data_IF_860852102905
#
_entry.id   IF_860852102905
#
_cell.length_a   1.000
_cell.length_b   1.000
_cell.length_c   1.000
_cell.angle_alpha   90.00
_cell.angle_beta   90.00
_cell.angle_gamma   90.00
#
_symmetry.space_group_name_H-M   'P 1'
#
loop_
_entity.id
_entity.type
_entity.pdbx_description
1 polymer ?
#
# COMPACT_ATOMS: atom_id res chain seq x y z
N UNK A 1 -11.86 30.76 1.45
CA UNK A 1 -12.35 30.62 2.86
C UNK A 1 -13.17 29.57 3.47
N UNK A 2 -12.43 28.63 4.31
CA UNK A 2 -12.99 27.57 4.31
C UNK A 2 -13.92 27.37 5.20
N UNK A 3 -15.49 26.59 5.38
CA UNK A 3 -16.04 26.26 6.65
C UNK A 3 -15.04 25.69 7.37
N UNK A 4 -16.40 25.96 8.32
CA UNK A 4 -15.97 25.66 10.18
C UNK A 4 -15.93 24.00 9.95
N UNK A 5 -14.81 23.31 10.56
CA UNK A 5 -15.10 22.17 11.15
C UNK A 5 -16.44 21.37 11.71
N UNK A 6 -16.80 20.64 10.98
CA UNK A 6 -18.20 20.03 11.92
C UNK A 6 -17.68 18.99 13.07
N UNK A 7 -18.34 18.95 14.08
CA UNK A 7 -18.02 18.04 15.23
C UNK A 7 -17.86 16.58 14.44
N UNK A 8 -16.96 15.92 14.34
CA UNK A 8 -16.78 14.50 13.61
C UNK A 8 -17.97 13.71 14.37
N UNK A 9 -18.02 12.57 13.68
CA UNK A 9 -19.12 11.76 13.88
C UNK A 9 -18.32 10.12 14.23
N UNK A 10 -18.17 9.94 15.68
CA UNK A 10 -18.00 8.38 15.92
C UNK A 10 -18.88 7.12 15.77
N UNK A 11 -18.41 6.20 15.38
CA UNK A 11 -19.90 5.03 15.87
C UNK A 11 -18.98 3.86 16.70
N UNK A 12 -19.53 3.56 17.70
CA UNK A 12 -18.90 1.84 18.03
C UNK A 12 -19.56 1.32 17.81
N UNK A 13 -19.93 -0.11 16.54
CA UNK A 13 -19.67 -1.32 16.55
C UNK A 13 -19.46 -2.21 17.18
N UNK A 14 -20.35 -3.08 18.46
CA UNK A 14 -19.99 -3.63 19.33
C UNK A 14 -20.49 -4.90 19.18
N UNK A 15 -20.37 -6.20 19.12
CA UNK A 15 -21.25 -7.59 18.76
C UNK A 15 -22.22 -7.42 20.04
N UNK A 16 -23.19 -6.84 20.41
CA UNK A 16 -24.09 -7.97 21.70
C UNK A 16 -24.35 -8.76 21.26
N UNK A 17 -23.79 -10.38 21.17
CA UNK A 17 -24.36 -11.66 21.13
C UNK A 17 -25.91 -11.15 22.14
N UNK A 18 -27.24 -11.25 22.19
CA UNK A 18 -28.07 -11.61 23.09
C UNK A 18 -28.41 -12.94 22.72
N UNK A 19 -28.10 -13.92 23.72
CA UNK A 19 -28.94 -15.40 23.46
C UNK A 19 -30.36 -15.09 24.07
N UNK A 20 -31.14 -14.87 23.22
CA UNK A 20 -32.22 -15.47 23.97
C UNK A 20 -32.84 -17.16 24.41
N UNK A 21 -32.94 -17.08 25.36
CA UNK A 21 -33.05 -18.32 26.07
C UNK A 21 -35.22 -17.99 25.58
N UNK A 22 -35.70 -18.93 24.77
CA UNK A 22 -36.87 -19.48 25.27
C UNK A 22 -37.16 -20.58 23.69
N UNK A 23 -37.75 -21.67 24.60
CA UNK A 23 -37.78 -23.29 23.79
C UNK A 23 -39.07 -22.94 23.04
N UNK A 24 -39.13 -23.26 21.72
CA UNK A 24 -40.25 -23.06 20.66
C UNK A 24 -40.04 -22.44 19.71
N UNK A 25 -39.20 -22.71 18.57
CA UNK A 25 -39.88 -22.38 17.02
C UNK A 25 -38.36 -22.41 16.12
N UNK A 26 -38.69 -22.97 15.11
CA UNK A 26 -37.51 -24.04 14.01
C UNK A 26 -36.58 -22.77 13.69
N UNK A 27 -35.23 -23.11 13.68
CA UNK A 27 -34.49 -22.42 12.83
C UNK A 27 -34.67 -22.59 11.22
N UNK A 28 -34.11 -21.13 10.92
CA UNK A 28 -33.28 -20.45 9.79
C UNK A 28 -33.95 -19.28 10.15
N UNK A 29 -32.91 -18.68 9.27
CA UNK A 29 -32.71 -16.67 9.38
C UNK A 29 -31.67 -16.35 10.10
N UNK A 30 -30.32 -16.24 9.51
CA UNK A 30 -29.28 -15.62 9.93
C UNK A 30 -29.84 -13.93 9.94
N UNK A 31 -30.51 -13.03 9.96
CA UNK A 31 -30.81 -11.64 10.20
C UNK A 31 -29.29 -10.81 9.76
N UNK A 32 -28.82 -10.55 9.16
CA UNK A 32 -27.72 -9.19 8.28
C UNK A 32 -28.51 -8.22 8.27
N UNK A 33 -29.09 -7.93 9.64
CA UNK A 33 -29.82 -6.35 9.86
C UNK A 33 -28.34 -5.36 9.18
N UNK A 34 -29.14 -4.78 7.85
CA UNK A 34 -27.98 -3.52 7.64
C UNK A 34 -29.38 -2.18 8.16
N UNK A 35 -28.68 -1.99 9.55
CA UNK A 35 -29.26 -0.65 9.98
C UNK A 35 -28.71 0.18 9.05
N UNK A 36 -29.23 0.58 8.20
CA UNK A 36 -29.39 1.97 7.53
C UNK A 36 -29.82 3.10 8.94
N UNK A 37 -28.31 3.65 9.43
CA UNK A 37 -28.65 5.08 10.34
C UNK A 37 -29.10 6.48 9.28
N UNK A 38 -29.97 6.71 8.97
CA UNK A 38 -30.38 7.52 8.45
C UNK A 38 -30.66 8.67 9.76
N UNK A 39 -29.33 9.52 10.06
CA UNK A 39 -29.02 10.39 11.20
C UNK A 39 -30.18 11.58 10.52
N UNK A 40 -31.21 11.71 10.81
CA UNK A 40 -32.27 12.81 11.14
C UNK A 40 -32.17 13.51 12.40
N UNK A 41 -31.86 14.62 12.47
CA UNK A 41 -31.86 15.14 13.64
C UNK A 41 -33.24 15.54 14.13
N UNK A 42 -33.53 14.95 15.02
CA UNK A 42 -35.20 14.93 15.35
C UNK A 42 -35.60 17.05 16.05
N UNK A 43 -36.61 16.74 15.97
CA UNK A 43 -37.37 17.72 16.80
C UNK A 43 -39.53 16.93 16.78
N UNK A 44 -39.84 15.95 17.29
CA UNK A 44 -40.96 16.17 17.25
C UNK A 44 -41.60 14.98 18.05
N UNK A 45 -42.74 15.04 18.77
CA UNK A 45 -43.09 14.61 20.08
C UNK A 45 -44.20 13.15 19.21
N UNK A 46 -43.68 12.09 19.87
CA UNK A 46 -44.41 11.02 20.55
C UNK A 46 -45.62 10.70 19.53
N UNK A 47 -45.95 9.44 18.56
CA UNK A 47 -46.94 8.56 18.68
C UNK A 47 -46.34 7.34 18.00
N UNK A 48 -46.61 5.79 18.16
CA UNK A 48 -46.40 4.99 17.00
C UNK A 48 -47.66 4.71 16.49
N UNK A 49 -48.36 4.53 15.02
CA UNK A 49 -49.09 4.23 14.04
C UNK A 49 -48.64 4.38 12.80
N UNK A 50 -47.88 3.32 12.28
CA UNK A 50 -47.98 2.34 10.90
C UNK A 50 -48.18 3.07 9.81
N UNK A 51 -48.07 2.82 8.56
CA UNK A 51 -46.95 2.80 7.67
C UNK A 51 -46.36 3.08 6.42
N UNK A 52 -45.33 3.15 6.27
CA UNK A 52 -44.98 3.06 4.78
C UNK A 52 -45.89 4.24 3.45
N UNK A 53 -45.05 4.96 2.96
CA UNK A 53 -45.75 5.90 1.53
C UNK A 53 -44.94 6.68 0.76
N UNK A 54 -44.50 6.41 0.01
CA UNK A 54 -43.57 7.66 -0.90
C UNK A 54 -44.90 8.45 -1.29
N UNK A 55 -44.59 9.48 -1.69
CA UNK A 55 -45.26 10.58 -2.82
C UNK A 55 -46.24 11.18 -2.04
N UNK A 56 -45.98 12.72 -1.86
CA UNK A 56 -47.09 13.80 -1.46
C UNK A 56 -46.57 15.02 -1.40
N UNK A 57 -46.11 15.38 -3.04
CA UNK A 57 -46.10 16.95 -3.17
C UNK A 57 -47.31 16.88 -4.03
N UNK A 58 -48.72 17.29 -3.86
CA UNK A 58 -50.06 17.79 -4.17
C UNK A 58 -50.47 18.72 -3.73
N UNK A 59 -49.94 20.03 -4.60
CA UNK A 59 -50.55 21.74 -4.53
C UNK A 59 -52.35 20.97 -4.56
N UNK A 60 -52.95 21.57 -3.61
CA UNK A 60 -53.75 22.16 -3.71
C UNK A 60 -54.20 23.77 -3.22
N UNK A 61 -54.95 24.78 -3.34
CA UNK A 61 -54.24 25.88 -2.59
C UNK A 61 -55.62 26.08 -2.40
N UNK A 62 -55.21 27.46 -0.81
CA UNK A 62 -56.27 28.23 -0.68
C UNK A 62 -55.82 29.45 0.73
N UNK A 63 -55.24 30.61 0.73
CA UNK A 63 -54.89 31.39 1.47
C UNK A 63 -54.03 31.43 2.83
N UNK A 64 -52.75 32.19 2.64
CA UNK A 64 -52.42 33.07 3.07
C UNK A 64 -51.67 32.32 4.68
N UNK A 65 -50.17 32.11 4.58
CA UNK A 65 -49.47 32.63 5.50
C UNK A 65 -47.64 32.71 5.01
N UNK A 66 -46.79 33.57 5.66
CA UNK A 66 -45.61 33.97 5.00
C UNK A 66 -45.08 33.16 4.93
N UNK A 67 -44.04 32.95 3.90
CA UNK A 67 -42.60 32.10 3.52
C UNK A 67 -41.83 32.61 4.09
N UNK A 68 -41.68 32.10 5.42
CA UNK A 68 -40.28 32.21 5.89
C UNK A 68 -39.95 30.22 6.55
N UNK A 69 -38.69 30.26 6.01
CA UNK A 69 -38.44 28.98 6.60
C UNK A 69 -38.95 27.74 5.85
N UNK A 70 -39.08 27.27 4.79
CA UNK A 70 -38.89 26.47 3.89
C UNK A 70 -37.44 26.08 3.86
N UNK A 71 -36.23 25.53 4.83
CA UNK A 71 -35.05 25.79 5.06
C UNK A 71 -34.93 23.82 4.23
N UNK A 72 -34.23 24.77 2.83
CA UNK A 72 -33.60 23.75 1.90
C UNK A 72 -32.83 22.41 2.98
N UNK A 73 -33.09 21.55 2.39
CA UNK A 73 -32.93 20.09 3.46
C UNK A 73 -31.91 19.75 2.05
N UNK A 74 -30.56 20.80 1.85
CA UNK A 74 -29.57 19.91 1.43
C UNK A 74 -29.47 18.58 1.29
N UNK A 75 -29.40 17.95 0.21
CA UNK A 75 -29.09 16.42 0.03
C UNK A 75 -27.95 16.18 0.53
N UNK A 76 -27.57 15.93 2.59
CA UNK A 76 -26.74 14.63 2.84
C UNK A 76 -26.24 13.86 2.12
N UNK A 77 -24.96 14.28 1.62
CA UNK A 77 -24.31 12.92 1.16
C UNK A 77 -24.26 11.65 1.73
N UNK A 78 -24.86 10.92 1.03
CA UNK A 78 -24.90 9.38 2.03
C UNK A 78 -23.73 8.42 0.87
N UNK A 79 -23.08 8.66 2.11
CA UNK A 79 -21.72 7.67 1.55
C UNK A 79 -21.74 6.35 2.30
N UNK A 80 -22.34 5.07 1.38
CA UNK A 80 -22.25 4.04 1.71
C UNK A 80 -20.65 3.10 2.64
N UNK A 81 -20.98 2.49 3.28
CA UNK A 81 -19.77 2.14 4.28
C UNK A 81 -19.56 0.47 4.02
N UNK A 82 -18.45 -0.26 3.96
CA UNK A 82 -18.33 -1.35 3.56
C UNK A 82 -17.45 -1.97 5.25
N UNK A 83 -18.01 -2.83 5.84
CA UNK A 83 -17.39 -3.10 7.43
C UNK A 83 -17.51 -4.66 7.47
N UNK A 84 -16.10 -5.04 7.31
CA UNK A 84 -15.74 -6.71 7.08
C UNK A 84 -15.31 -6.66 9.34
N UNK A 85 -15.92 -7.59 10.08
CA UNK A 85 -15.76 -7.52 11.40
C UNK A 85 -16.32 -7.24 12.38
N UNK A 86 -15.50 -6.94 13.56
CA UNK A 86 -15.85 -5.99 14.68
C UNK A 86 -14.56 -4.87 14.84
N UNK A 87 -15.23 -3.92 14.09
CA UNK A 87 -13.90 -2.57 13.40
C UNK A 87 -13.83 -1.41 14.38
N UNK A 88 -14.58 -1.69 15.99
CA UNK A 88 -14.28 -0.96 17.12
C UNK A 88 -14.99 0.19 16.48
N UNK A 89 -14.18 1.39 16.94
CA UNK A 89 -14.11 2.93 16.83
C UNK A 89 -13.90 3.22 15.75
N UNK A 90 -14.98 3.39 15.06
CA UNK A 90 -14.74 4.23 14.06
C UNK A 90 -15.63 5.52 13.35
N UNK A 91 -13.95 6.54 13.16
CA UNK A 91 -14.66 7.69 12.87
C UNK A 91 -14.53 7.62 11.31
N UNK A 92 -15.94 8.32 11.49
CA UNK A 92 -16.69 8.41 9.81
C UNK A 92 -16.37 9.96 9.36
N UNK A 93 -16.27 10.57 10.19
CA UNK A 93 -15.45 12.14 9.79
C UNK A 93 -14.40 12.56 10.49
N UNK A 94 -13.37 12.05 10.00
CA UNK A 94 -11.47 12.02 10.72
C UNK A 94 -11.44 13.08 10.25
N UNK A 95 -10.45 14.17 11.52
CA UNK A 95 -9.84 15.16 11.30
C UNK A 95 -8.64 14.52 10.47
N UNK A 96 -7.95 15.76 9.51
CA UNK A 96 -6.84 15.23 8.63
C UNK A 96 -5.44 14.57 9.89
N UNK A 97 -5.04 14.51 11.02
CA UNK A 97 -4.24 14.14 11.91
C UNK A 97 -4.72 12.67 12.39
N UNK A 98 -5.98 12.50 12.40
CA UNK A 98 -6.79 10.77 13.00
C UNK A 98 -6.49 10.31 11.74
N UNK A 99 -6.96 10.82 10.34
CA UNK A 99 -7.20 10.28 8.97
C UNK A 99 -4.92 9.78 9.34
N UNK A 100 -4.24 10.99 8.73
CA UNK A 100 -3.25 10.44 9.53
C UNK A 100 -2.42 9.18 10.06
N UNK A 101 -2.94 9.41 11.33
CA UNK A 101 -2.50 7.96 12.21
C UNK A 101 -3.40 6.82 12.18
N UNK A 102 -4.54 6.83 11.77
CA UNK A 102 -4.94 5.35 11.34
C UNK A 102 -3.90 4.69 10.61
N UNK A 103 -3.58 5.53 8.94
CA UNK A 103 -3.18 5.19 7.99
C UNK A 103 -1.75 5.06 7.99
N UNK A 104 -1.27 5.30 9.05
CA UNK A 104 0.34 5.27 9.82
C UNK A 104 0.13 3.82 10.55
N UNK A 105 -0.86 3.53 10.94
CA UNK A 105 -1.13 2.49 11.83
C UNK A 105 -0.90 1.38 10.65
N UNK A 106 -1.96 1.20 9.92
CA UNK A 106 -2.68 0.83 8.68
C UNK A 106 -1.48 0.47 7.93
N UNK A 107 -0.41 0.76 7.42
CA UNK A 107 0.98 0.61 6.58
C UNK A 107 2.12 -0.07 7.54
N UNK A 108 2.19 0.53 8.75
CA UNK A 108 3.12 -0.39 9.66
C UNK A 108 2.92 -1.70 9.75
N UNK A 109 1.22 -2.77 9.79
CA UNK A 109 0.63 -3.48 9.72
C UNK A 109 0.91 -3.85 8.39
N UNK A 110 0.34 -3.58 7.67
CA UNK A 110 0.55 -3.95 6.21
C UNK A 110 1.98 -4.80 6.06
N UNK A 111 2.86 -3.82 6.31
CA UNK A 111 4.21 -4.56 6.35
C UNK A 111 4.32 -5.85 6.86
N UNK A 112 3.87 -6.01 8.07
CA UNK A 112 4.07 -7.11 9.00
C UNK A 112 3.48 -8.33 9.36
N UNK A 113 1.97 -7.98 8.17
CA UNK A 113 1.16 -9.07 7.67
C UNK A 113 1.47 -9.61 6.35
N UNK A 114 2.07 -8.63 5.52
CA UNK A 114 2.37 -8.95 4.14
C UNK A 114 4.10 -9.59 3.97
N UNK A 115 3.59 -11.02 4.17
CA UNK A 115 4.34 -12.27 3.82
C UNK A 115 5.42 -11.72 2.87
N UNK A 116 4.56 -11.74 1.58
CA UNK A 116 5.58 -11.14 0.31
C UNK A 116 6.96 -10.02 0.61
N UNK A 117 5.90 -9.03 1.41
CA UNK A 117 6.65 -8.09 1.91
C UNK A 117 8.31 -8.32 2.35
N UNK A 118 7.82 -9.15 3.56
CA UNK A 118 8.84 -9.43 4.53
C UNK A 118 10.00 -10.93 3.70
N UNK A 119 9.42 -11.33 2.75
CA UNK A 119 10.60 -12.55 1.98
C UNK A 119 11.30 -11.53 1.02
N UNK A 120 10.73 -10.53 0.58
CA UNK A 120 11.18 -9.88 -0.41
C UNK A 120 12.46 -8.86 0.50
N UNK A 121 12.32 -8.01 1.56
CA UNK A 121 12.82 -7.85 2.48
C UNK A 121 14.21 -8.40 2.59
N UNK A 122 13.80 -9.58 3.33
CA UNK A 122 14.89 -10.95 3.66
C UNK A 122 15.73 -10.90 2.56
N UNK A 123 15.65 -11.50 0.89
CA UNK A 123 16.12 -11.53 0.06
C UNK A 123 17.06 -10.23 -0.33
N UNK A 124 16.22 -8.76 0.39
CA UNK A 124 17.70 -7.77 -0.15
C UNK A 124 18.57 -8.02 0.79
N UNK A 125 18.30 -8.15 2.33
CA UNK A 125 19.21 -8.22 3.63
C UNK A 125 19.96 -9.52 3.21
N UNK A 126 19.83 -10.03 3.28
CA UNK A 126 20.88 -11.80 3.35
C UNK A 126 21.84 -11.18 2.43
N UNK A 127 22.37 -10.81 1.30
CA UNK A 127 24.07 -10.50 0.44
C UNK A 127 24.39 -9.21 1.27
N UNK A 128 23.87 -8.68 1.46
CA UNK A 128 25.12 -7.34 2.35
C UNK A 128 24.01 -6.80 3.35
N UNK A 129 24.29 -6.50 4.33
CA UNK A 129 24.07 -6.00 5.81
C UNK A 129 24.32 -4.59 6.38
N UNK A 130 24.62 -4.01 5.13
CA UNK A 130 24.68 -2.28 5.76
C UNK A 130 23.90 -1.44 5.87
N UNK A 131 23.35 -0.87 6.50
CA UNK A 131 22.29 -0.03 6.77
C UNK A 131 21.75 1.45 5.93
N UNK A 132 23.09 1.73 5.36
CA UNK A 132 23.41 3.17 4.47
C UNK A 132 22.43 3.02 3.00
N UNK A 133 23.08 1.79 2.49
CA UNK A 133 22.67 0.96 1.18
C UNK A 133 21.40 0.62 1.21
N UNK A 134 20.85 -0.38 2.50
CA UNK A 134 19.65 -1.05 2.52
C UNK A 134 18.23 -0.09 2.62
N UNK A 135 18.70 1.25 3.20
CA UNK A 135 18.02 2.10 3.64
C UNK A 135 17.58 2.57 1.91
N UNK A 136 18.44 2.98 1.28
CA UNK A 136 18.43 3.90 -0.06
C UNK A 136 17.03 2.69 -0.95
N UNK A 137 17.91 1.38 -0.86
CA UNK A 137 17.01 0.60 -1.46
C UNK A 137 15.40 0.47 -1.36
N UNK A 138 15.62 0.24 0.31
CA UNK A 138 14.22 0.21 0.58
C UNK A 138 13.21 1.46 0.61
N UNK A 139 13.90 2.47 0.68
CA UNK A 139 13.19 3.78 0.54
C UNK A 139 12.67 3.80 -0.72
N UNK A 140 13.61 3.56 -2.02
CA UNK A 140 13.11 3.46 -3.13
C UNK A 140 12.03 2.54 -4.14
N UNK A 141 12.21 1.58 -2.92
CA UNK A 141 10.59 0.20 -2.55
C UNK A 141 9.46 1.34 -2.79
N UNK A 142 9.65 1.80 -1.61
CA UNK A 142 8.39 2.85 -0.91
C UNK A 142 8.24 3.49 -2.00
N UNK A 143 9.03 4.42 -2.70
CA UNK A 143 8.69 5.50 -3.24
C UNK A 143 7.93 4.68 -4.78
N UNK A 144 8.22 3.67 -5.22
CA UNK A 144 7.94 2.61 -6.35
C UNK A 144 6.31 2.39 -5.84
N UNK A 145 6.29 2.22 -4.57
CA UNK A 145 5.05 1.56 -4.14
C UNK A 145 4.14 2.67 -3.73
N UNK A 146 4.41 3.82 -3.32
CA UNK A 146 3.86 4.88 -3.53
C UNK A 146 3.54 5.75 -4.83
N UNK A 147 3.93 5.19 -5.83
CA UNK A 147 3.38 5.58 -6.85
C UNK A 147 2.67 5.17 -7.69
N UNK A 148 2.31 3.69 -7.25
CA UNK A 148 1.17 2.67 -7.97
C UNK A 148 0.33 2.77 -7.04
N UNK A 149 0.45 3.00 -5.75
CA UNK A 149 -0.93 3.16 -4.73
C UNK A 149 -1.75 4.79 -5.12
N UNK A 150 -0.29 5.81 -5.14
CA UNK A 150 -1.63 7.07 -6.17
C UNK A 150 -2.07 6.63 -7.39
N UNK A 151 -1.24 5.79 -8.58
CA UNK A 151 -1.94 5.55 -9.59
C UNK A 151 -3.34 4.56 -9.12
N UNK A 152 -3.46 3.52 -8.74
CA UNK A 152 -4.72 2.68 -8.39
C UNK A 152 -5.59 3.62 -7.59
N UNK A 153 -5.71 4.87 -7.08
CA UNK A 153 -6.12 5.31 -6.46
C UNK A 153 -7.21 6.52 -6.99
N UNK A 154 -6.57 7.11 -8.04
CA UNK A 154 -6.81 7.89 -9.11
C UNK A 154 -7.51 7.27 -10.41
N UNK A 155 -7.54 6.12 -9.94
CA UNK A 155 -8.31 4.87 -11.44
C UNK A 155 -7.35 5.20 -12.52
N UNK A 156 -6.02 5.15 -12.04
CA UNK A 156 -5.40 4.77 -13.10
C UNK A 156 -4.94 3.33 -13.62
N UNK A 157 -5.24 2.34 -13.14
CA UNK A 157 -5.34 1.31 -12.66
C UNK A 157 -6.74 0.50 -13.82
N UNK A 158 -6.47 -0.93 -14.60
CA UNK A 158 -7.74 -1.57 -15.04
C UNK A 158 -8.95 -2.26 -13.42
N UNK A 159 -9.90 -1.72 -13.83
CA UNK A 159 -10.90 -2.12 -12.71
C UNK A 159 -11.41 -3.63 -13.25
N UNK A 160 -10.08 -4.80 -13.84
CA UNK A 160 -10.74 -5.57 -14.57
C UNK A 160 -10.19 -6.71 -13.33
N UNK A 161 -11.26 -8.19 -13.65
CA UNK A 161 -10.67 -9.04 -12.10
C UNK A 161 -9.66 -9.61 -12.42
N UNK A 162 -9.04 -9.57 -13.69
CA UNK A 162 -7.68 -10.57 -14.25
C UNK A 162 -6.71 -9.62 -13.30
N UNK A 163 -6.78 -8.55 -13.32
CA UNK A 163 -5.48 -7.43 -13.13
C UNK A 163 -5.00 -8.10 -11.27
N UNK A 164 -5.67 -7.97 -10.44
CA UNK A 164 -5.38 -8.62 -8.98
C UNK A 164 -4.37 -9.92 -9.10
N UNK A 165 -5.22 -10.96 -9.61
CA UNK A 165 -3.92 -12.06 -9.25
C UNK A 165 -3.26 -11.91 -10.63
N UNK A 166 -2.96 -11.12 -11.80
CA UNK A 166 -1.82 -11.08 -12.42
C UNK A 166 -0.75 -10.31 -11.74
N UNK A 167 -1.06 -8.53 -10.95
CA UNK A 167 -0.15 -8.39 -10.22
C UNK A 167 0.46 -9.24 -8.97
N UNK A 168 -0.44 -10.58 -8.11
CA UNK A 168 0.18 -10.88 -7.49
C UNK A 168 1.19 -12.27 -7.73
N UNK A 169 0.72 -12.32 -8.91
CA UNK A 169 1.69 -13.73 -9.53
C UNK A 169 2.77 -12.64 -10.14
N UNK A 170 3.06 -11.95 -10.79
CA UNK A 170 4.46 -10.53 -10.63
C UNK A 170 4.64 -10.34 -9.07
N UNK A 171 3.89 -10.40 -8.24
CA UNK A 171 4.91 -9.91 -7.23
C UNK A 171 6.05 -11.62 -6.90
N UNK A 172 5.23 -12.39 -7.22
CA UNK A 172 5.95 -13.80 -6.72
C UNK A 172 7.39 -13.90 -7.74
N UNK A 173 6.90 -13.68 -8.63
CA UNK A 173 7.86 -13.60 -10.01
C UNK A 173 9.12 -12.81 -9.11
N UNK A 174 8.61 -11.50 -8.82
CA UNK A 174 9.83 -10.55 -8.36
C UNK A 174 10.97 -11.20 -7.47
N UNK A 175 9.95 -12.11 -6.01
CA UNK A 175 10.68 -12.53 -5.14
C UNK A 175 11.71 -13.27 -5.75
N UNK A 176 11.12 -14.54 -6.98
CA UNK A 176 11.64 -15.41 -7.38
C UNK A 176 13.49 -14.93 -7.92
N UNK A 177 12.85 -13.71 -8.33
CA UNK A 177 14.18 -12.79 -9.25
C UNK A 177 15.26 -12.82 -8.35
N UNK A 178 14.66 -12.34 -7.03
CA UNK A 178 15.90 -11.59 -6.31
C UNK A 178 16.46 -12.80 -5.75
N UNK A 179 15.89 -13.98 -5.24
CA UNK A 179 16.56 -15.18 -4.86
C UNK A 179 17.66 -15.69 -5.58
N UNK A 180 17.12 -15.87 -6.55
CA UNK A 180 17.87 -16.51 -7.84
C UNK A 180 18.94 -15.25 -7.91
N UNK A 181 18.99 -13.88 -8.32
CA UNK A 181 20.07 -12.59 -8.69
C UNK A 181 21.27 -13.32 -7.23
N UNK A 182 20.76 -13.66 -5.65
CA UNK A 182 21.55 -13.61 -4.81
C UNK A 182 22.40 -15.12 -4.66
N UNK A 183 21.43 -16.12 -4.99
CA UNK A 183 22.55 -17.41 -5.16
C UNK A 183 23.67 -16.76 -6.03
N UNK A 184 22.86 -16.67 -7.69
CA UNK A 184 24.22 -16.15 -8.39
C UNK A 184 25.25 -15.34 -8.20
N UNK A 185 24.83 -14.38 -8.05
CA UNK A 185 26.06 -13.68 -7.03
C UNK A 185 26.91 -13.96 -6.08
N UNK A 186 26.04 -14.94 -4.88
CA UNK A 186 27.33 -15.59 -3.82
C UNK A 186 27.85 -16.83 -4.64
N UNK A 187 27.97 -17.42 -6.16
CA UNK A 187 28.18 -18.25 -6.31
C UNK A 187 29.40 -18.08 -7.44
N UNK A 188 29.54 -16.99 -7.64
CA UNK A 188 30.32 -15.96 -8.38
C UNK A 188 31.34 -15.25 -7.56
N UNK A 189 31.00 -15.08 -5.93
CA UNK A 189 31.92 -14.71 -5.21
C UNK A 189 31.77 -12.95 -5.25
N UNK A 190 30.82 -12.68 -5.36
CA UNK A 190 30.38 -10.71 -5.91
C UNK A 190 29.39 -10.46 -4.95
N UNK A 191 29.40 -10.61 -3.92
CA UNK A 191 28.63 -10.34 -2.81
C UNK A 191 28.76 -8.45 -2.90
N UNK A 192 28.05 -7.82 -2.58
CA UNK A 192 27.66 -6.90 -2.03
C UNK A 192 28.27 -5.47 -3.19
N UNK A 193 28.35 -5.77 -4.87
CA UNK A 193 28.94 -5.10 -5.46
C UNK A 193 28.09 -3.71 -6.01
N UNK A 194 26.82 -3.84 -6.40
CA UNK A 194 26.37 -3.17 -7.12
C UNK A 194 24.56 -2.62 -6.96
N UNK A 195 24.69 -1.54 -5.72
CA UNK A 195 24.28 -1.11 -5.18
C UNK A 195 23.12 0.11 -6.21
N UNK A 196 23.93 0.56 -7.09
CA UNK A 196 23.13 0.79 -8.46
C UNK A 196 22.06 0.22 -9.13
N UNK A 197 22.54 -0.45 -9.54
CA UNK A 197 21.16 -1.85 -9.82
C UNK A 197 20.49 -2.36 -9.15
N UNK A 198 20.34 -2.70 -7.71
CA UNK A 198 19.68 -3.10 -6.84
C UNK A 198 18.68 -1.75 -6.37
N UNK A 199 18.90 -0.74 -6.40
CA UNK A 199 17.57 0.68 -6.07
C UNK A 199 16.74 0.72 -6.92
N UNK A 200 17.32 0.49 -8.64
CA UNK A 200 16.20 0.26 -9.06
C UNK A 200 15.18 -0.79 -9.23
N UNK A 201 16.21 -1.75 -8.78
CA UNK A 201 14.98 -3.39 -8.97
C UNK A 201 14.28 -2.98 -8.05
N UNK A 202 14.49 -2.70 -6.81
CA UNK A 202 13.50 -2.67 -6.06
C UNK A 202 12.82 -1.55 -5.85
N UNK A 203 12.83 -0.10 -6.38
CA UNK A 203 11.69 0.77 -7.44
C UNK A 203 10.88 -0.09 -8.26
N UNK A 204 11.26 -0.66 -9.25
CA UNK A 204 10.37 -1.49 -9.87
C UNK A 204 9.31 -2.54 -9.07
N UNK A 205 10.19 -3.13 -8.13
CA UNK A 205 9.56 -4.26 -7.54
C UNK A 205 8.22 -3.62 -6.50
N UNK A 206 8.37 -2.14 -5.94
CA UNK A 206 7.47 -1.06 -5.10
C UNK A 206 6.31 -0.74 -6.12
N UNK A 207 6.57 -0.74 -7.83
CA UNK A 207 5.50 0.01 -8.42
C UNK A 207 4.36 -1.55 -8.41
N UNK A 208 4.96 -2.83 -8.43
CA UNK A 208 4.20 -3.81 -9.19
C UNK A 208 3.80 -4.32 -7.80
N UNK A 209 4.31 -4.42 -6.33
CA UNK A 209 4.16 -4.71 -5.13
C UNK A 209 2.74 -3.49 -4.38
N UNK A 210 2.64 -2.07 -4.92
CA UNK A 210 1.75 -1.30 -4.60
C UNK A 210 0.42 -1.50 -5.38
N UNK A 211 0.52 -2.27 -6.88
CA UNK A 211 -0.76 -2.64 -7.61
C UNK A 211 -1.31 -3.72 -6.70
N UNK A 212 -0.30 -4.19 -5.94
CA UNK A 212 -0.99 -5.59 -5.76
C UNK A 212 -1.81 -5.39 -4.59
N UNK A 213 -1.17 -4.28 -3.66
CA UNK A 213 -2.29 -4.04 -2.36
C UNK A 213 -3.29 -2.77 -2.78
N UNK A 214 -3.42 -2.51 -3.92
CA UNK A 214 -4.34 -0.92 -4.26
C UNK A 214 -5.49 -1.68 -3.48
N UNK A 215 -5.66 -2.43 -4.00
CA UNK A 215 -7.31 -3.48 -3.69
C UNK A 215 -7.71 -4.15 -2.63
N UNK A 216 -6.74 -3.97 -1.67
CA UNK A 216 -7.11 -4.39 -0.31
C UNK A 216 -7.14 -2.24 0.53
N UNK A 217 -6.16 -1.91 0.02
CA UNK A 217 -6.35 -0.38 0.34
C UNK A 217 -7.80 0.49 0.05
N UNK A 218 -8.20 -0.31 -1.12
CA UNK A 218 -9.36 0.76 -1.40
C UNK A 218 -10.57 0.38 -0.38
N UNK A 219 -10.39 -0.74 0.41
CA UNK A 219 -12.13 -0.46 1.25
C UNK A 219 -11.41 0.14 2.15
N UNK A 220 -9.76 0.15 2.96
CA UNK A 220 -9.95 1.00 4.08
C UNK A 220 -9.68 2.60 3.51
N UNK A 221 -9.69 2.82 2.33
CA UNK A 221 -9.66 4.41 2.24
C UNK A 221 -11.11 4.81 2.34
N UNK A 222 -12.28 3.93 2.51
CA UNK A 222 -13.41 4.98 2.44
C UNK A 222 -13.42 5.53 4.09
N UNK A 223 -12.70 4.90 5.05
CA UNK A 223 -12.34 5.54 6.62
C UNK A 223 -11.34 6.74 6.37
N UNK A 224 -11.02 7.69 5.47
CA UNK A 224 -9.83 8.35 4.72
C UNK A 224 -10.79 9.63 5.23
N UNK A 225 -11.70 10.04 5.30
CA UNK A 225 -12.96 10.97 5.00
C UNK A 225 -12.97 11.69 3.37
N UNK A 226 -12.17 13.18 4.00
CA UNK A 226 -11.98 13.81 2.79
C UNK A 226 -10.68 14.47 2.55
N UNK A 227 -9.65 13.36 3.43
CA UNK A 227 -8.72 13.50 3.79
C UNK A 227 -7.71 12.13 2.60
N UNK A 228 -8.22 11.67 1.50
CA UNK A 228 -7.19 11.14 0.98
C UNK A 228 -5.86 10.98 0.62
N UNK A 229 -5.48 12.06 0.01
CA UNK A 229 -3.97 12.39 -0.01
C UNK A 229 -3.11 12.05 1.30
N UNK A 230 -3.52 12.56 2.29
CA UNK A 230 -3.25 12.50 3.67
C UNK A 230 -2.93 11.34 4.18
N UNK A 231 -3.87 10.21 4.15
CA UNK A 231 -4.04 9.03 3.88
C UNK A 231 -3.17 8.05 3.46
N UNK A 232 -3.03 8.72 2.05
CA UNK A 232 -2.35 7.64 1.16
C UNK A 232 -0.08 8.13 2.04
N UNK A 233 -0.74 9.03 2.01
CA UNK A 233 0.66 9.85 2.92
C UNK A 233 1.50 8.73 3.76
N UNK A 234 0.24 9.10 4.87
CA UNK A 234 0.37 8.28 6.27
C UNK A 234 0.54 6.79 5.62
N UNK A 235 0.15 6.59 5.26
CA UNK A 235 0.02 4.86 5.20
C UNK A 235 1.47 4.89 4.30
N UNK A 236 2.34 5.82 3.80
CA UNK A 236 3.70 4.83 3.01
C UNK A 236 4.65 5.41 4.34
N UNK A 237 4.10 6.37 5.26
CA UNK A 237 5.13 6.45 6.07
C UNK A 237 5.06 5.69 7.42
N UNK A 238 4.25 4.85 7.19
CA UNK A 238 3.44 3.64 8.20
C UNK A 238 4.73 2.46 7.76
N UNK A 239 4.28 2.45 6.40
CA UNK A 239 5.03 1.30 5.83
C UNK A 239 6.29 1.29 6.04
N UNK A 240 6.87 2.48 5.48
CA UNK A 240 8.61 3.04 5.86
C UNK A 240 9.71 2.63 6.84
N UNK A 241 8.37 3.04 8.50
CA UNK A 241 8.80 2.74 9.48
C UNK A 241 8.53 1.29 9.58
N UNK A 242 7.85 0.97 8.95
CA UNK A 242 7.96 -0.81 9.51
C UNK A 242 8.97 -1.71 8.95
N UNK A 243 8.66 -1.34 7.70
CA UNK A 243 9.97 -1.85 6.63
C UNK A 243 11.42 -1.14 7.66
N UNK A 244 11.80 -0.69 8.12
CA UNK A 244 12.65 0.27 8.39
C UNK A 244 12.87 -0.60 9.96
N UNK A 245 11.93 -1.21 10.89
CA UNK A 245 12.04 -1.98 12.04
C UNK A 245 12.29 -3.47 11.45
N UNK A 246 11.63 -3.38 10.44
CA UNK A 246 11.89 -5.36 10.22
C UNK A 246 13.42 -5.39 9.67
N UNK A 247 13.84 -4.24 8.98
CA UNK A 247 15.20 -4.38 8.22
C UNK A 247 16.47 -4.25 9.45
N UNK A 248 16.20 -3.76 10.60
CA UNK A 248 16.95 -4.22 11.75
C UNK A 248 17.20 -5.42 12.58
N UNK A 249 15.58 -5.92 12.32
CA UNK A 249 15.90 -7.53 13.06
C UNK A 249 16.24 -7.98 12.71
N UNK A 250 16.42 -8.13 10.68
CA UNK A 250 16.96 -8.95 9.67
C UNK A 250 17.91 -8.75 10.28
N UNK A 251 18.93 -7.30 9.91
CA UNK A 251 20.41 -7.41 9.79
C UNK A 251 20.90 -8.27 11.47
N UNK A 252 20.73 -7.76 12.41
CA UNK A 252 20.95 -8.35 13.29
C UNK A 252 20.42 -9.97 13.86
N UNK A 253 19.58 -10.35 12.93
CA UNK A 253 19.21 -12.08 13.10
C UNK A 253 20.46 -12.55 11.87
N UNK A 254 20.95 -11.97 11.12
CA UNK A 254 21.35 -12.58 9.79
C UNK A 254 23.30 -12.41 10.26
N UNK A 255 23.59 -11.37 11.17
CA UNK A 255 24.27 -11.05 11.56
C UNK A 255 25.08 -12.47 12.51
N UNK A 256 24.24 -12.88 13.64
CA UNK A 256 23.87 -13.43 14.41
C UNK A 256 24.38 -15.31 14.01
N UNK A 257 23.49 -15.09 12.74
CA UNK A 257 23.90 -16.75 12.06
C UNK A 257 24.61 -16.82 11.21
N UNK A 258 25.63 -15.72 10.41
CA UNK A 258 26.70 -15.92 9.61
C UNK A 258 27.72 -16.03 10.30
N UNK A 259 27.60 -15.29 11.59
CA UNK A 259 28.99 -15.43 12.67
C UNK A 259 29.20 -16.69 12.98
N UNK A 260 28.02 -17.43 13.89
CA UNK A 260 27.97 -18.77 14.83
C UNK A 260 27.91 -19.92 14.16
N UNK A 261 26.58 -19.91 12.94
CA UNK A 261 25.60 -21.13 12.51
C UNK A 261 26.83 -21.28 10.86
N UNK A 262 26.72 -20.66 10.29
CA UNK A 262 27.32 -21.13 8.57
C UNK A 262 27.85 -20.18 8.01
N UNK A 263 28.62 -20.64 7.10
CA UNK A 263 29.46 -19.52 6.45
C UNK A 263 28.58 -18.42 5.16
N UNK A 264 28.85 -17.45 5.01
CA UNK A 264 28.47 -16.22 4.46
C UNK A 264 27.40 -16.85 2.85
N UNK A 265 28.63 -16.90 2.44
CA UNK A 265 28.15 -17.75 1.14
C UNK A 265 27.08 -18.79 0.78
N UNK A 266 26.50 -19.57 1.61
CA UNK A 266 26.53 -21.21 1.76
C UNK A 266 25.25 -20.36 2.76
N UNK A 267 25.30 -19.62 3.55
CA UNK A 267 23.66 -19.10 4.37
C UNK A 267 23.23 -18.20 3.26
N UNK A 268 23.63 -17.77 2.83
CA UNK A 268 23.13 -16.53 1.39
C UNK A 268 22.21 -17.33 0.27
N UNK A 269 23.15 -18.58 -0.05
CA UNK A 269 22.39 -19.51 -1.04
C UNK A 269 21.51 -20.11 -0.63
N UNK A 270 21.45 -21.19 0.38
CA UNK A 270 20.85 -21.83 1.35
C UNK A 270 19.07 -20.88 1.28
N UNK A 271 19.32 -19.85 2.33
CA UNK A 271 18.06 -19.06 2.24
C UNK A 271 17.58 -18.64 1.05
N UNK A 272 18.29 -17.95 0.38
CA UNK A 272 18.03 -17.58 -1.09
C UNK A 272 17.13 -18.92 -1.32
N UNK A 273 17.89 -20.01 -1.61
CA UNK A 273 16.77 -21.06 -2.48
C UNK A 273 15.74 -21.53 -1.63
N UNK A 274 15.50 -21.50 -0.47
CA UNK A 274 14.31 -21.57 -0.05
C UNK A 274 13.17 -20.84 -0.39
N UNK A 275 14.13 -19.24 -0.28
CA UNK A 275 12.42 -18.29 -0.42
C UNK A 275 12.15 -18.51 -2.07
N UNK A 276 12.77 -19.01 -3.07
CA UNK A 276 12.66 -19.01 -3.83
C UNK A 276 11.89 -20.21 -4.30
N UNK A 277 11.88 -21.93 -3.18
CA UNK A 277 10.99 -22.51 -3.41
C UNK A 277 9.91 -22.18 -2.88
N UNK A 278 9.56 -21.55 -1.78
CA UNK A 278 8.13 -21.09 -1.69
C UNK A 278 7.69 -19.89 -2.24
N UNK A 279 8.57 -18.85 -2.91
CA UNK A 279 8.13 -18.13 -3.79
C UNK A 279 7.43 -18.64 -5.28
N UNK A 280 8.17 -19.70 -5.80
CA UNK A 280 7.61 -20.56 -6.94
C UNK A 280 6.40 -21.45 -6.38
N UNK A 281 5.69 -21.97 -5.49
CA UNK A 281 4.34 -22.43 -5.20
C UNK A 281 3.75 -20.99 -5.08
N UNK A 282 3.93 -20.08 -4.80
CA UNK A 282 2.92 -18.71 -4.70
C UNK A 282 2.75 -18.69 -6.22
N UNK A 283 3.96 -18.34 -6.63
CA UNK A 283 3.65 -18.22 -8.04
C UNK A 283 2.44 -18.92 -9.13
N UNK A 284 3.03 -20.44 -9.04
CA UNK A 284 2.40 -21.63 -9.34
C UNK A 284 0.62 -21.03 -9.12
N UNK A 285 0.65 -21.16 -7.59
CA UNK A 285 -1.31 -21.03 -7.02
C UNK A 285 -1.33 -20.04 -7.80
N UNK A 286 -1.08 -18.71 -7.50
CA UNK A 286 -1.38 -17.41 -8.20
C UNK A 286 -1.85 -16.81 -9.54
N UNK A 287 -0.42 -17.82 -10.44
CA UNK A 287 -0.79 -18.13 -11.95
C UNK A 287 -1.92 -19.04 -12.36
N UNK A 288 -2.60 -19.83 -11.42
CA UNK A 288 -3.60 -21.21 -11.48
C UNK A 288 -4.91 -20.37 -11.65
N UNK A 289 -4.59 -19.19 -10.32
CA UNK A 289 -6.06 -18.01 -10.43
C UNK A 289 -5.87 -17.16 -11.84
N UNK A 290 -4.99 -16.50 -11.89
CA UNK A 290 -4.72 -15.41 -13.49
C UNK A 290 -5.72 -16.61 -14.58
N UNK A 291 -5.31 -18.12 -14.51
CA UNK A 291 -5.73 -18.76 -15.79
C UNK A 291 -7.01 -18.85 -15.91
N UNK A 292 -7.74 -18.67 -14.91
CA UNK A 292 -8.94 -18.72 -14.91
C UNK A 292 -9.81 -17.73 -15.46
N UNK A 293 -8.95 -16.42 -15.25
CA UNK A 293 -9.53 -15.27 -16.14
C UNK A 293 -9.59 -15.53 -18.01
N UNK A 294 -10.88 -15.37 -18.58
CA UNK A 294 -10.29 -14.85 -19.89
C UNK A 294 -9.60 -14.07 -20.31
N UNK A 295 -8.85 -14.25 -21.90
CA UNK A 295 -8.17 -13.26 -22.06
C UNK A 295 -8.96 -11.74 -22.15
N UNK A 296 -8.21 -10.75 -21.57
CA UNK A 296 -9.25 -9.47 -22.05
C UNK A 296 -9.88 -9.60 -23.93
N UNK A 297 -10.37 -8.95 -23.89
CA UNK A 297 -10.69 -8.49 -25.34
C UNK A 297 -10.19 -7.55 -25.70
N UNK A 298 -9.36 -7.42 -27.02
CA UNK A 298 -8.83 -6.38 -27.34
C UNK A 298 -10.09 -5.50 -27.90
N UNK A 299 -10.29 -4.42 -27.01
CA UNK A 299 -11.63 -3.63 -27.09
C UNK A 299 -10.65 -2.11 -27.52
N UNK A 300 -11.11 -1.00 -27.73
CA UNK A 300 -10.70 0.37 -27.95
C UNK A 300 -10.09 1.07 -26.68
N UNK A 301 -11.02 0.53 -25.57
CA UNK A 301 -10.74 0.61 -23.90
C UNK A 301 -9.53 0.13 -23.56
N UNK A 302 -9.54 -1.39 -23.65
CA UNK A 302 -7.76 -2.05 -23.59
C UNK A 302 -7.02 -1.10 -24.02
N UNK A 303 -6.79 -0.71 -25.52
CA UNK A 303 -5.59 -0.30 -25.80
C UNK A 303 -5.42 0.94 -25.76
N UNK A 304 -6.65 1.78 -25.49
CA UNK A 304 -6.10 3.64 -24.65
C UNK A 304 -5.93 2.98 -22.73
N UNK A 305 -6.38 2.34 -22.53
CA UNK A 305 -5.70 1.85 -21.16
C UNK A 305 -4.35 1.79 -20.88
N UNK A 306 -4.01 0.60 -22.07
CA UNK A 306 -2.59 0.31 -22.36
C UNK A 306 -1.72 1.38 -22.84
N UNK A 307 -2.11 2.44 -23.91
CA UNK A 307 -1.29 3.19 -24.34
C UNK A 307 -1.05 3.94 -23.26
N UNK A 308 -1.74 4.23 -22.76
CA UNK A 308 -1.96 5.14 -21.39
C UNK A 308 -0.82 4.37 -20.05
N UNK A 309 -1.29 3.60 -20.28
CA UNK A 309 0.09 2.72 -19.04
C UNK A 309 1.31 2.78 -19.09
N UNK A 310 1.73 2.59 -20.87
CA UNK A 310 2.67 2.40 -21.18
C UNK A 310 3.76 3.92 -21.41
N UNK A 311 3.02 4.42 -21.97
CA UNK A 311 3.66 6.14 -21.84
C UNK A 311 3.74 6.87 -20.47
N UNK A 312 2.87 6.29 -19.26
CA UNK A 312 3.54 6.41 -18.00
C UNK A 312 4.95 5.46 -17.67
N UNK A 313 4.51 4.40 -18.31
CA UNK A 313 5.96 3.66 -17.74
C UNK A 313 7.57 4.12 -18.56
N UNK A 314 6.68 4.81 -19.83
CA UNK A 314 7.94 5.57 -20.44
C UNK A 314 8.74 6.85 -19.51
N UNK A 315 8.10 7.45 -19.27
CA UNK A 315 8.15 8.66 -18.44
C UNK A 315 8.73 8.59 -16.94
N UNK A 316 8.16 7.38 -16.75
CA UNK A 316 9.08 6.57 -15.20
C UNK A 316 10.27 6.00 -15.72
N UNK A 317 10.46 4.94 -16.52
CA UNK A 317 11.57 5.15 -17.15
C UNK A 317 13.00 5.72 -17.06
N UNK A 318 12.52 6.86 -17.77
CA UNK A 318 13.06 8.10 -18.54
C UNK A 318 13.60 8.16 -16.68
N UNK A 319 12.77 8.96 -15.97
CA UNK A 319 13.09 9.69 -14.99
C UNK A 319 14.10 9.00 -13.91
N UNK A 320 13.95 7.55 -13.60
CA UNK A 320 14.64 6.84 -13.30
C UNK A 320 15.96 6.71 -13.68
N UNK A 321 15.93 6.68 -15.00
CA UNK A 321 17.50 6.52 -16.23
C UNK A 321 18.26 7.95 -15.68
N UNK A 322 17.17 8.82 -15.65
CA UNK A 322 17.63 10.19 -15.29
C UNK A 322 18.17 10.33 -14.13
N UNK A 323 17.77 10.42 -12.73
CA UNK A 323 17.74 10.03 -11.00
C UNK A 323 19.45 8.88 -11.23
N UNK A 324 19.22 7.78 -12.20
CA UNK A 324 20.80 6.99 -11.94
C UNK A 324 21.82 7.49 -12.80
N UNK A 325 21.57 8.38 -13.66
CA UNK A 325 22.90 9.33 -14.07
C UNK A 325 23.58 10.02 -13.28
N UNK A 326 22.28 10.95 -12.53
CA UNK A 326 22.79 11.75 -11.38
C UNK A 326 23.26 10.96 -10.12
N UNK A 327 22.75 10.02 -9.87
CA UNK A 327 22.72 9.24 -8.35
C UNK A 327 24.52 8.96 -8.80
N UNK A 328 24.37 8.46 -9.64
CA UNK A 328 26.56 7.93 -10.08
C UNK A 328 27.22 9.70 -10.36
N UNK A 329 26.81 10.47 -11.09
CA UNK A 329 27.62 11.67 -11.13
C UNK A 329 28.03 12.15 -8.98
N UNK A 330 26.90 12.44 -8.64
CA UNK A 330 26.87 12.52 -6.84
C UNK A 330 28.21 12.12 -6.24
N UNK A 331 27.71 10.34 -6.51
CA UNK A 331 28.71 9.45 -6.18
C UNK A 331 30.07 9.79 -6.18
N UNK A 332 30.59 9.88 -7.61
CA UNK A 332 31.77 10.04 -8.20
C UNK A 332 32.59 11.43 -7.94
N UNK A 333 31.46 12.50 -8.06
CA UNK A 333 32.12 13.70 -6.71
C UNK A 333 32.43 13.98 -5.71
N UNK A 334 31.92 12.45 -5.05
CA UNK A 334 32.18 12.70 -3.67
C UNK A 334 33.59 11.62 -3.16
N UNK A 335 33.98 10.82 -4.41
CA UNK A 335 35.45 10.21 -4.07
C UNK A 335 36.25 11.76 -4.06
N UNK A 336 37.05 12.04 -3.15
CA UNK A 336 38.19 12.62 -2.64
C UNK A 336 39.35 11.95 -4.12
N UNK A 337 39.62 13.04 -4.87
CA UNK A 337 41.10 12.79 -5.75
C UNK A 337 41.71 11.87 -4.84
N UNK A 338 42.82 10.95 -5.56
CA UNK A 338 43.79 9.95 -4.43
C UNK A 338 44.99 11.42 -4.63
N UNK A 339 45.53 11.36 -3.34
CA UNK A 339 46.52 12.12 -3.09
C UNK A 339 47.94 12.35 -3.96
N UNK A 340 48.24 12.28 -5.30
CA UNK A 340 48.98 12.90 -6.47
C UNK A 340 49.53 14.41 -6.07
N UNK A 341 50.72 14.03 -5.72
CA UNK A 341 51.90 15.32 -6.14
C UNK A 341 52.06 16.81 -5.03
N UNK A 342 52.26 16.11 -3.87
CA UNK A 342 52.94 16.58 -2.65
C UNK A 342 54.27 16.21 -2.21
N UNK A 343 54.78 15.07 -2.83
CA UNK A 343 56.03 14.35 -2.64
C UNK A 343 56.95 14.60 -3.98
N UNK A 344 57.41 15.49 -4.38
CA UNK A 344 59.30 15.11 -4.87
C UNK A 344 59.60 16.76 -6.23
N UNK A 345 59.99 17.23 -5.06
CA UNK A 345 61.13 18.68 -5.28
C UNK A 345 62.36 18.40 -4.86
N UNK A 346 63.45 17.75 -5.24
CA UNK A 346 64.75 17.62 -4.44
C UNK A 346 65.45 18.96 -4.55
N UNK A 347 66.32 19.05 -3.60
CA UNK A 347 66.91 20.82 -3.42
C UNK A 347 68.28 20.84 -4.54
N UNK A 348 68.17 21.77 -5.30
CA UNK A 348 69.10 22.15 -6.13
C UNK A 348 70.93 22.69 -5.30
N UNK A 349 71.32 21.53 -5.55
CA UNK A 349 72.81 21.82 -5.00
C UNK A 349 73.34 23.20 -5.69
N UNK A 350 73.97 23.41 -4.89
CA UNK A 350 75.20 24.60 -5.26
C UNK A 350 76.39 24.26 -5.42
N UNK A 351 76.89 24.53 -6.65
CA UNK A 351 78.01 24.27 -6.63
C UNK A 351 78.37 25.67 -7.75
#
# INVERSE_FOLDING_TARGET
>A
MYPPAVPGISIYLGRRVRTWKDPGFPRIWSSTGTSSCSMSCSNARSNPTVPNSRSACASTGSARKSPRHCASCRPTATRAFELHGDAGLVRLDPRWHQSALLFVVSGFWHILEGTDHLLFLCCLVIPFRRLRPLVIIVTSFTVGHSISLIAAAFGFVPDALWFPPLVETLIAVTIIYMALENIVYAALGKLGSDISRRWIIAFAFGLVHGFGFSFALRESLQFAGDHLMTALFGFNVGVEIGQIAVLLVLILALDLIFRYLVAEWLGVIVMSALIAHVAWHWMIERGEQLAKFPFPKIDAAFLASAMRGLMAMMILALAVLLANSWLKRWIQAQKIPPAKDLAADPPSKRS
#
